data_IF_965991079040
#
_entry.id   IF_965991079040
#
_cell.length_a   1.000
_cell.length_b   1.000
_cell.length_c   1.000
_cell.angle_alpha   90.00
_cell.angle_beta   90.00
_cell.angle_gamma   90.00
#
_symmetry.space_group_name_H-M   'P 1'
#
loop_
_entity.id
_entity.type
_entity.pdbx_description
1 polymer ?
#
# COMPACT_ATOMS: atom_id res chain seq x y z
N UNK A 1 30.83 -4.10 -31.00
CA UNK A 1 30.40 -3.08 -30.06
C UNK A 1 28.62 -3.09 -30.26
N UNK A 2 27.81 -3.68 -29.39
CA UNK A 2 26.37 -3.23 -29.65
C UNK A 2 25.50 -2.10 -28.53
N UNK A 3 25.28 -1.12 -29.09
CA UNK A 3 24.81 -0.03 -28.26
C UNK A 3 23.53 -0.97 -27.74
N UNK A 4 23.74 -0.99 -26.26
CA UNK A 4 22.31 -1.33 -25.46
C UNK A 4 21.89 0.33 -25.61
N UNK A 5 20.69 0.34 -26.24
CA UNK A 5 19.63 1.83 -26.40
C UNK A 5 19.30 1.38 -25.25
N UNK A 6 19.94 2.63 -24.33
CA UNK A 6 18.97 2.65 -22.88
C UNK A 6 17.70 3.06 -23.64
N UNK A 7 17.09 2.51 -22.83
CA UNK A 7 15.54 2.54 -22.80
C UNK A 7 15.48 3.45 -21.14
N UNK A 8 15.70 4.56 -21.38
CA UNK A 8 15.31 4.73 -19.84
C UNK A 8 13.90 4.96 -19.60
N UNK A 9 13.62 3.74 -18.59
CA UNK A 9 12.19 3.33 -18.49
C UNK A 9 11.95 4.58 -17.18
N UNK A 10 11.71 5.72 -17.15
CA UNK A 10 11.32 6.29 -15.74
C UNK A 10 10.56 5.79 -15.45
N UNK A 11 10.94 4.83 -13.41
CA UNK A 11 10.10 4.83 -12.72
C UNK A 11 8.82 5.97 -12.53
N UNK A 12 7.62 6.15 -12.77
CA UNK A 12 6.93 6.95 -12.77
C UNK A 12 6.15 7.79 -11.66
N UNK A 13 6.88 7.23 -10.19
CA UNK A 13 6.69 7.28 -8.89
C UNK A 13 8.32 7.94 -8.55
N UNK A 14 9.31 7.42 -8.91
CA UNK A 14 10.46 7.93 -8.35
C UNK A 14 10.72 9.72 -8.19
N UNK A 15 9.68 10.72 -9.25
CA UNK A 15 9.89 11.65 -9.23
C UNK A 15 9.50 12.37 -7.96
N UNK A 16 8.62 11.59 -6.75
CA UNK A 16 8.14 11.78 -5.64
C UNK A 16 9.48 12.18 -5.15
N UNK A 17 8.80 13.12 -3.81
CA UNK A 17 9.78 13.23 -3.05
C UNK A 17 8.63 13.58 -1.65
N UNK A 18 9.86 13.22 -0.40
CA UNK A 18 9.35 13.05 0.96
C UNK A 18 8.30 14.91 1.08
N UNK A 19 8.48 15.59 0.66
CA UNK A 19 7.90 17.00 0.53
C UNK A 19 6.51 16.73 0.15
N UNK A 20 6.13 15.75 -0.31
CA UNK A 20 5.20 15.76 -1.43
C UNK A 20 4.20 15.11 -0.41
N UNK A 21 4.34 14.52 0.91
CA UNK A 21 3.83 13.83 1.73
C UNK A 21 3.52 15.02 3.48
N UNK A 22 2.36 15.50 3.46
CA UNK A 22 2.34 16.02 4.58
C UNK A 22 1.45 15.26 5.77
N UNK A 23 2.65 14.76 6.49
CA UNK A 23 2.33 13.53 7.56
C UNK A 23 1.88 14.12 9.12
N UNK A 24 0.75 14.05 9.72
CA UNK A 24 0.49 13.88 10.73
C UNK A 24 0.31 12.29 11.93
N UNK A 25 1.56 12.42 12.55
CA UNK A 25 1.66 11.00 13.59
C UNK A 25 0.95 11.20 14.55
N UNK A 26 0.26 10.48 15.23
CA UNK A 26 -0.06 10.97 17.13
C UNK A 26 -0.29 12.35 17.28
N UNK A 27 -1.09 13.13 16.20
CA UNK A 27 -1.76 14.37 15.95
C UNK A 27 -0.51 15.13 16.13
N UNK A 28 0.89 15.17 15.95
CA UNK A 28 1.92 15.91 15.67
C UNK A 28 2.39 16.25 14.58
N UNK A 29 2.96 17.16 13.56
CA UNK A 29 3.27 16.92 12.57
C UNK A 29 4.56 16.22 12.02
N UNK A 30 4.99 15.63 11.78
CA UNK A 30 6.34 14.68 11.26
C UNK A 30 6.83 14.70 9.40
N UNK A 31 8.05 15.39 9.19
CA UNK A 31 8.46 15.48 7.93
C UNK A 31 8.74 13.40 7.99
N UNK A 32 8.60 13.49 6.17
CA UNK A 32 9.02 11.77 5.68
C UNK A 32 9.58 11.13 6.33
N UNK A 33 11.16 11.99 6.28
CA UNK A 33 12.26 10.94 6.66
C UNK A 33 12.52 10.81 8.06
N UNK A 34 11.79 11.44 9.24
CA UNK A 34 11.47 11.57 10.42
C UNK A 34 10.52 10.10 10.64
N UNK A 35 9.37 10.13 9.75
CA UNK A 35 8.29 9.09 10.24
C UNK A 35 8.87 8.03 9.66
N UNK A 36 9.74 7.65 8.33
CA UNK A 36 10.26 6.51 7.83
C UNK A 36 11.50 6.03 8.04
N UNK A 37 12.06 6.72 9.17
CA UNK A 37 13.80 6.74 9.77
C UNK A 37 14.17 5.12 9.99
N UNK A 38 13.21 4.48 10.46
CA UNK A 38 13.38 3.02 10.46
C UNK A 38 13.30 2.50 9.39
N UNK A 39 12.72 2.54 8.20
CA UNK A 39 12.57 2.01 7.17
C UNK A 39 13.71 1.92 6.36
N UNK A 40 14.04 1.16 5.79
CA UNK A 40 14.90 0.40 4.88
C UNK A 40 14.84 0.13 3.02
N UNK A 41 15.83 -0.12 2.38
CA UNK A 41 15.55 -0.56 1.09
C UNK A 41 14.74 -1.90 0.64
N UNK A 42 15.44 -2.69 1.77
CA UNK A 42 14.61 -4.31 1.73
C UNK A 42 13.23 -4.49 2.65
N UNK A 43 12.84 -3.22 2.98
CA UNK A 43 11.64 -3.47 4.00
C UNK A 43 10.71 -3.88 2.58
N UNK A 44 9.32 -4.67 3.01
CA UNK A 44 8.62 -5.23 2.02
C UNK A 44 7.11 -4.85 3.25
N UNK A 45 6.16 -4.63 2.06
CA UNK A 45 5.13 -3.73 2.26
C UNK A 45 3.93 -4.55 1.61
N UNK A 46 2.74 -5.03 2.25
CA UNK A 46 1.82 -5.99 1.75
C UNK A 46 0.60 -5.34 2.30
N UNK A 47 -0.39 -5.02 1.08
CA UNK A 47 -1.67 -4.83 0.94
C UNK A 47 -2.47 -5.14 1.38
N UNK A 48 -3.47 -5.96 2.53
CA UNK A 48 -4.55 -6.91 2.16
C UNK A 48 -5.31 -6.50 1.31
N UNK A 49 -6.30 -6.70 0.35
CA UNK A 49 -7.44 -6.22 0.14
C UNK A 49 -8.73 -7.77 -0.93
N UNK A 50 -9.55 -7.69 0.73
CA UNK A 50 -10.48 -8.71 0.23
C UNK A 50 -11.68 -8.08 -1.03
N UNK A 51 -11.72 -7.26 -1.08
CA UNK A 51 -12.08 -6.48 -2.64
C UNK A 51 -10.84 -6.06 -3.40
N UNK A 52 -10.98 -6.58 -4.58
CA UNK A 52 -9.65 -5.76 -5.48
C UNK A 52 -9.76 -4.49 -5.67
N UNK A 53 -10.51 -3.68 -4.86
CA UNK A 53 -10.69 -1.96 -5.32
C UNK A 53 -10.35 -1.31 -3.97
N UNK A 54 -9.90 -2.16 -2.65
CA UNK A 54 -10.05 -1.63 -1.49
C UNK A 54 -8.81 -0.80 -1.45
N UNK A 55 -7.45 -1.20 -2.25
CA UNK A 55 -5.70 -0.97 -1.49
C UNK A 55 -5.89 0.47 -2.03
N UNK A 56 -6.59 0.90 -3.08
CA UNK A 56 -6.84 2.58 -3.58
C UNK A 56 -7.06 3.38 -2.56
N UNK A 57 -7.99 2.64 -1.31
CA UNK A 57 -8.10 3.33 0.23
C UNK A 57 -6.74 3.52 0.59
N UNK A 58 -5.53 3.27 0.33
CA UNK A 58 -4.56 2.97 1.00
C UNK A 58 -2.96 4.14 0.30
N UNK A 59 -3.57 4.47 -1.28
CA UNK A 59 -2.59 4.76 -1.92
C UNK A 59 -1.28 5.59 -1.38
N UNK A 60 -1.67 6.98 -0.54
CA UNK A 60 -1.35 7.93 -0.03
C UNK A 60 0.13 7.39 1.00
N UNK A 61 0.11 6.63 1.83
CA UNK A 61 0.55 5.65 2.62
C UNK A 61 1.59 4.84 1.85
N UNK A 62 1.22 3.80 1.14
CA UNK A 62 1.68 2.71 -0.12
C UNK A 62 2.60 3.74 -0.62
N UNK A 63 2.63 4.56 -1.50
CA UNK A 63 3.33 5.41 -2.12
C UNK A 63 4.39 6.69 -1.16
N UNK A 64 3.70 6.79 -0.19
CA UNK A 64 5.06 7.31 0.87
C UNK A 64 5.98 6.13 1.56
N UNK A 65 5.80 5.31 1.50
CA UNK A 65 6.82 3.98 1.26
C UNK A 65 7.30 4.09 0.57
N UNK A 66 6.97 4.01 -0.55
CA UNK A 66 7.78 3.60 -2.44
C UNK A 66 8.67 5.18 -2.41
N UNK A 67 8.11 5.72 -1.55
CA UNK A 67 9.10 7.34 -1.84
C UNK A 67 10.05 6.99 -0.90
N UNK A 68 9.96 6.42 0.32
CA UNK A 68 11.28 5.89 1.33
C UNK A 68 12.04 5.19 0.87
N UNK A 69 11.84 3.94 0.36
CA UNK A 69 12.47 3.28 -0.66
C UNK A 69 13.23 4.14 -1.68
N UNK A 70 12.88 4.21 -2.57
CA UNK A 70 13.53 5.68 -3.47
C UNK A 70 14.23 6.49 -2.67
N UNK A 71 14.32 6.97 -1.61
CA UNK A 71 15.31 7.56 -0.92
C UNK A 71 16.16 7.01 -0.09
N UNK A 72 16.39 5.77 -0.50
CA UNK A 72 17.63 4.76 0.24
C UNK A 72 18.62 5.04 -0.79
N UNK A 73 18.12 4.53 -2.36
CA UNK A 73 18.57 4.86 -3.62
C UNK A 73 19.67 6.28 -3.63
N UNK A 74 18.49 7.29 -3.20
CA UNK A 74 19.07 8.80 -3.54
C UNK A 74 20.11 9.06 -2.53
N UNK A 75 20.28 8.73 -1.80
CA UNK A 75 21.52 8.41 -0.97
C UNK A 75 22.25 8.20 -1.20
N UNK A 76 22.36 7.32 -2.02
CA UNK A 76 23.75 5.91 -2.68
C UNK A 76 24.16 6.50 -4.00
N UNK A 77 22.78 7.18 -4.93
CA UNK A 77 23.20 7.74 -6.49
C UNK A 77 21.89 7.91 -6.60
N UNK A 78 21.39 8.98 -7.61
CA UNK A 78 20.59 9.90 -7.97
C UNK A 78 20.29 8.71 -9.38
N UNK A 79 21.14 8.26 -10.26
CA UNK A 79 20.63 7.47 -11.08
C UNK A 79 20.71 6.24 -10.40
N UNK A 80 19.33 5.39 -10.21
CA UNK A 80 18.82 3.97 -10.21
C UNK A 80 17.88 3.64 -10.82
N UNK A 81 17.79 1.81 -11.26
CA UNK A 81 16.63 1.66 -11.61
C UNK A 81 16.05 0.59 -10.89
N UNK A 82 15.23 0.75 -9.92
CA UNK A 82 14.70 -0.56 -8.75
C UNK A 82 13.56 -0.29 -8.39
N UNK A 83 12.82 -1.25 -8.04
CA UNK A 83 11.12 -1.44 -7.82
C UNK A 83 11.57 -1.57 -6.45
N UNK A 84 10.21 -1.76 -5.48
CA UNK A 84 10.22 -2.36 -3.76
C UNK A 84 9.51 -3.56 -4.27
N UNK A 85 9.96 -4.07 -3.21
CA UNK A 85 9.38 -5.38 -3.14
C UNK A 85 7.76 -5.30 -2.50
N UNK A 86 6.97 -4.79 -3.02
CA UNK A 86 5.39 -4.82 -2.38
C UNK A 86 4.42 -5.22 -3.03
N UNK A 87 3.60 -5.65 -2.15
CA UNK A 87 2.31 -7.20 -3.00
C UNK A 87 1.47 -6.24 -2.25
N UNK A 88 0.21 -7.06 -3.15
CA UNK A 88 -1.16 -6.97 -3.13
C UNK A 88 -1.55 -7.78 -3.27
N UNK A 89 -2.34 -8.72 -1.98
CA UNK A 89 -2.86 -9.66 -1.90
C UNK A 89 -4.29 -9.57 -1.03
N UNK A 90 -4.99 -10.71 -2.72
CA UNK A 90 -5.93 -9.90 -2.85
C UNK A 90 -7.23 -11.48 -3.14
N UNK A 91 -8.16 -11.52 -1.99
CA UNK A 91 -9.15 -12.47 -1.87
C UNK A 91 -10.15 -12.42 -2.77
N UNK A 92 -10.87 -11.74 -3.37
CA UNK A 92 -12.00 -11.79 -4.85
C UNK A 92 -11.32 -11.58 -6.59
N UNK A 93 -12.26 -12.14 -6.25
CA UNK A 93 -11.76 -12.44 -8.68
C UNK A 93 -12.74 -10.93 -8.85
N UNK A 94 -12.72 -10.70 -10.02
CA UNK A 94 -11.00 -10.44 -10.68
C UNK A 94 -9.77 -9.67 -9.61
N UNK A 95 -9.01 -10.17 -9.80
CA UNK A 95 -7.80 -9.30 -9.15
C UNK A 95 -7.71 -7.80 -9.75
N UNK A 96 -7.42 -6.59 -9.27
CA UNK A 96 -6.94 -5.52 -9.79
C UNK A 96 -5.17 -5.24 -10.03
N UNK A 97 -5.10 -4.90 -10.74
CA UNK A 97 -3.63 -4.53 -11.31
C UNK A 97 -2.61 -3.22 -10.48
N UNK A 98 -2.39 -3.37 -9.33
CA UNK A 98 -1.68 -2.67 -8.40
C UNK A 98 -0.49 -1.78 -9.22
N UNK A 99 -0.26 -1.94 -10.49
CA UNK A 99 1.06 -1.13 -11.33
C UNK A 99 1.46 -0.16 -11.03
N UNK A 100 0.46 0.72 -10.71
CA UNK A 100 1.13 1.94 -10.65
C UNK A 100 1.06 2.41 -8.93
N UNK A 101 1.01 1.87 -8.21
CA UNK A 101 1.27 1.72 -6.82
C UNK A 101 2.86 1.09 -6.44
N UNK A 102 3.36 0.31 -7.64
CA UNK A 102 4.79 0.26 -7.45
C UNK A 102 4.88 -1.38 -7.35
N UNK A 103 3.80 -1.76 -6.83
CA UNK A 103 3.11 -3.59 -6.84
C UNK A 103 3.10 -3.79 -8.55
N UNK A 104 5.00 -3.94 -8.77
CA UNK A 104 4.98 -4.48 -10.13
C UNK A 104 6.33 -5.36 -9.57
N UNK A 105 6.28 -6.67 -10.56
CA UNK A 105 5.76 -6.54 -11.81
C UNK A 105 4.61 -7.21 -11.41
N UNK A 106 3.59 -7.85 -12.72
CA UNK A 106 1.70 -7.94 -12.26
C UNK A 106 2.21 -9.41 -11.20
N UNK A 107 3.04 -10.46 -11.26
CA UNK A 107 2.58 -11.69 -10.03
C UNK A 107 2.93 -11.18 -8.78
N UNK A 108 3.09 -9.53 -8.38
CA UNK A 108 2.99 -8.63 -7.32
C UNK A 108 1.79 -8.36 -6.53
N UNK A 109 0.92 -8.60 -7.45
CA UNK A 109 -0.69 -9.05 -7.24
C UNK A 109 -0.98 -10.40 -7.34
N UNK A 110 -1.09 -10.85 -5.46
CA UNK A 110 -1.04 -12.19 -5.50
C UNK A 110 -2.48 -12.86 -5.04
N UNK A 111 -3.38 -13.55 -5.78
CA UNK A 111 -4.69 -14.11 -5.13
C UNK A 111 -4.76 -14.76 -4.02
N UNK A 112 -5.41 -14.90 -3.03
CA UNK A 112 -4.87 -15.56 -2.12
C UNK A 112 -6.03 -16.05 -1.50
N UNK A 113 -6.62 -17.55 -0.62
CA UNK A 113 -7.62 -18.05 -0.22
C UNK A 113 -8.67 -16.73 0.67
N UNK A 114 -9.60 -17.86 1.04
CA UNK A 114 -10.89 -16.88 2.34
C UNK A 114 -9.89 -17.75 3.31
N UNK A 115 -8.94 -18.37 3.66
CA UNK A 115 -8.59 -19.69 4.85
C UNK A 115 -7.24 -18.36 5.05
N UNK A 116 -7.82 -18.28 6.43
CA UNK A 116 -6.55 -16.84 6.98
C UNK A 116 -5.41 -17.53 7.86
N UNK A 117 -5.62 -18.62 7.92
CA UNK A 117 -4.18 -19.28 8.07
C UNK A 117 -2.98 -19.44 6.31
N UNK A 118 -3.52 -20.33 5.33
CA UNK A 118 -3.27 -19.66 4.01
C UNK A 118 -3.08 -18.83 3.60
N UNK A 119 -3.77 -17.32 3.49
CA UNK A 119 -3.55 -16.04 3.58
C UNK A 119 -2.56 -15.61 4.37
N UNK A 120 -2.49 -16.05 5.95
CA UNK A 120 -1.17 -15.56 7.00
C UNK A 120 0.23 -16.15 6.07
N UNK A 121 -0.08 -17.47 5.84
CA UNK A 121 0.79 -17.98 5.26
C UNK A 121 1.95 -17.41 4.21
N UNK A 122 0.82 -16.98 2.93
CA UNK A 122 1.20 -16.01 1.42
C UNK A 122 1.61 -15.01 2.00
N UNK A 123 1.26 -14.43 2.79
CA UNK A 123 2.29 -13.13 3.54
C UNK A 123 3.46 -13.19 4.12
N UNK A 124 3.41 -14.16 4.45
CA UNK A 124 4.80 -14.35 5.43
C UNK A 124 5.78 -15.40 4.58
N UNK A 125 5.90 -16.10 3.57
CA UNK A 125 6.48 -16.42 2.73
C UNK A 125 7.11 -15.26 2.04
N UNK A 126 6.45 -14.37 1.57
CA UNK A 126 6.68 -12.62 0.98
C UNK A 126 7.50 -12.03 1.84
N UNK A 127 7.86 -12.08 3.10
CA UNK A 127 8.66 -11.91 3.94
C UNK A 127 8.22 -10.07 4.28
N UNK A 128 6.97 -10.05 3.85
CA UNK A 128 5.91 -9.00 4.32
C UNK A 128 6.43 -7.87 5.88
N UNK A 129 7.14 -6.55 6.49
CA UNK A 129 7.54 -6.21 7.28
C UNK A 129 6.35 -5.03 8.17
N UNK A 130 5.25 -4.63 6.82
CA UNK A 130 4.38 -3.65 6.55
C UNK A 130 3.24 -4.28 6.37
N UNK A 131 2.39 -4.08 6.64
CA UNK A 131 1.11 -5.01 6.68
C UNK A 131 -0.04 -3.63 6.27
N UNK A 132 -0.91 -3.25 5.62
CA UNK A 132 -2.12 -2.38 5.19
C UNK A 132 -3.19 -3.16 4.93
N UNK A 133 -3.63 -3.10 6.15
CA UNK A 133 -5.19 -4.14 6.09
C UNK A 133 -6.68 -3.36 6.09
N UNK A 134 -7.31 -3.53 5.42
CA UNK A 134 -8.94 -3.04 5.06
C UNK A 134 -9.45 -2.80 6.70
N UNK A 135 -9.90 -1.69 7.59
CA UNK A 135 -11.47 -1.50 8.45
C UNK A 135 -12.20 -2.16 8.30
N UNK A 136 -12.45 -3.74 7.98
CA UNK A 136 -13.76 -4.27 7.96
C UNK A 136 -13.62 -5.22 9.26
N UNK A 137 -15.08 -5.33 10.01
CA UNK A 137 -15.13 -6.16 10.98
C UNK A 137 -13.96 -7.24 11.29
N UNK A 138 -13.48 -7.55 12.49
CA UNK A 138 -12.81 -8.32 12.55
C UNK A 138 -13.42 -10.11 12.09
N UNK A 139 -12.73 -11.28 12.37
CA UNK A 139 -13.39 -12.43 11.61
C UNK A 139 -12.76 -13.35 12.67
N UNK A 140 -13.60 -13.97 13.67
CA UNK A 140 -12.87 -14.81 14.42
C UNK A 140 -12.76 -16.14 13.60
N UNK A 141 -11.34 -15.74 13.34
CA UNK A 141 -10.28 -17.23 13.07
C UNK A 141 -9.12 -18.26 14.37
N UNK A 142 -9.42 -19.01 14.04
CA UNK A 142 -7.99 -19.54 14.92
C UNK A 142 -7.02 -19.63 13.92
N UNK A 143 -5.69 -19.09 14.06
CA UNK A 143 -4.79 -19.33 13.33
C UNK A 143 -4.12 -20.49 13.76
N UNK A 144 -3.27 -20.92 13.24
CA UNK A 144 -2.35 -22.00 13.87
C UNK A 144 -0.92 -21.47 14.29
N UNK A 145 -0.82 -22.15 15.63
CA UNK A 145 1.15 -21.23 16.19
C UNK A 145 1.71 -21.09 15.83
N UNK A 146 2.18 -21.99 14.47
CA UNK A 146 3.24 -21.53 13.50
C UNK A 146 2.94 -20.42 12.52
N UNK A 147 1.47 -19.76 12.00
CA UNK A 147 1.51 -18.61 11.05
C UNK A 147 1.45 -17.41 11.95
N UNK A 148 0.85 -17.64 13.32
CA UNK A 148 0.64 -16.29 14.42
C UNK A 148 2.61 -16.31 14.74
N UNK A 149 3.55 -17.23 14.66
CA UNK A 149 4.98 -17.01 15.41
C UNK A 149 5.46 -16.27 13.94
N UNK A 150 5.03 -16.80 12.53
CA UNK A 150 5.89 -16.36 11.54
C UNK A 150 5.39 -14.67 11.01
N UNK A 151 4.16 -14.61 11.32
CA UNK A 151 3.55 -13.33 11.50
C UNK A 151 4.30 -12.18 13.04
N UNK A 152 4.29 -12.61 13.75
CA UNK A 152 4.96 -12.00 14.74
C UNK A 152 6.13 -11.37 14.62
N UNK A 153 7.30 -12.31 14.14
CA UNK A 153 8.53 -12.23 13.46
C UNK A 153 9.34 -11.32 12.81
N UNK A 154 8.27 -11.10 11.84
CA UNK A 154 8.17 -10.81 10.05
C UNK A 154 7.98 -9.40 10.18
N UNK A 155 6.32 -9.45 10.50
CA UNK A 155 5.95 -7.91 10.80
C UNK A 155 5.63 -6.89 11.53
N UNK A 156 6.73 -5.78 11.25
CA UNK A 156 6.92 -4.75 12.58
C UNK A 156 5.89 -3.51 12.60
N UNK A 157 5.16 -3.41 11.62
CA UNK A 157 4.27 -2.36 11.34
C UNK A 157 3.08 -3.01 11.11
N UNK A 158 1.64 -2.52 11.56
CA UNK A 158 0.60 -2.76 10.91
C UNK A 158 -0.33 -1.97 10.57
N UNK A 159 -1.06 -1.02 9.59
CA UNK A 159 -2.21 -0.20 10.21
C UNK A 159 -3.57 -0.39 9.64
N UNK A 160 -4.35 -0.19 9.73
CA UNK A 160 -5.38 -0.08 9.43
C UNK A 160 -5.80 0.93 8.60
N UNK A 161 -6.47 0.79 7.09
CA UNK A 161 -6.79 1.66 5.88
C UNK A 161 -8.34 1.97 5.91
N UNK A 162 -9.09 2.30 4.79
CA UNK A 162 -10.62 2.28 4.78
C UNK A 162 -10.16 2.51 3.15
N UNK A 163 -11.28 1.51 2.52
CA UNK A 163 -11.05 1.47 1.49
C UNK A 163 -11.61 3.04 0.68
N UNK A 164 -12.94 3.90 1.19
CA UNK A 164 -12.58 5.23 1.20
C UNK A 164 -11.79 6.34 1.29
N UNK A 165 -10.51 6.00 1.98
CA UNK A 165 -9.91 6.25 2.38
C UNK A 165 -9.77 7.55 3.74
N UNK A 166 -10.81 6.96 4.76
CA UNK A 166 -10.87 7.57 6.09
C UNK A 166 -11.03 6.12 6.87
N UNK A 167 -10.40 6.76 8.44
CA UNK A 167 -10.76 5.33 9.30
C UNK A 167 -11.29 6.14 10.75
N UNK A 168 -12.07 5.78 11.35
CA UNK A 168 -12.77 6.58 12.72
C UNK A 168 -11.98 7.02 13.49
N UNK A 169 -10.41 6.11 14.00
CA UNK A 169 -9.94 6.37 14.75
C UNK A 169 -8.16 6.68 14.60
N UNK A 170 -8.27 7.49 13.50
CA UNK A 170 -6.46 7.85 12.88
C UNK A 170 -5.73 8.08 14.12
N UNK A 171 -4.57 7.62 13.73
CA UNK A 171 -3.62 8.03 14.57
C UNK A 171 -2.29 8.75 13.64
N UNK A 172 -2.35 7.88 11.79
CA UNK A 172 -1.70 8.84 11.22
C UNK A 172 -3.09 9.88 9.65
N UNK A 173 -2.09 10.49 9.22
CA UNK A 173 -3.14 11.19 7.98
C UNK A 173 -2.02 11.88 7.31
N UNK A 174 -2.10 11.36 6.74
CA UNK A 174 -1.36 12.00 4.98
C UNK A 174 -1.91 12.96 4.22
N UNK A 175 -1.60 13.81 3.94
CA UNK A 175 -2.12 14.91 2.78
C UNK A 175 -0.81 15.04 1.55
N UNK A 176 -1.60 14.81 0.28
CA UNK A 176 -1.17 15.25 -0.67
C UNK A 176 -1.69 16.46 -1.82
N UNK A 177 -0.98 16.96 -3.06
CA UNK A 177 -1.37 17.22 -3.77
C UNK A 177 -2.44 16.27 -4.64
N UNK A 178 -3.66 16.29 -5.36
CA UNK A 178 -4.29 15.12 -5.43
C UNK A 178 -3.92 14.35 -7.04
N UNK A 179 -2.90 15.37 -7.49
CA UNK A 179 -2.39 14.71 -9.08
C UNK A 179 -0.74 14.85 -8.49
N UNK A 180 -0.37 13.10 -8.67
CA UNK A 180 -0.85 12.23 -9.77
C UNK A 180 -1.63 10.98 -9.11
N UNK A 181 -2.06 11.50 -7.68
CA UNK A 181 -2.35 9.56 -6.79
C UNK A 181 -4.02 9.93 -7.56
N UNK A 182 -4.68 10.68 -7.75
CA UNK A 182 -6.07 10.43 -8.48
C UNK A 182 -6.05 9.70 -10.00
N UNK A 183 -5.11 10.14 -10.59
CA UNK A 183 -5.13 9.57 -11.98
C UNK A 183 -4.55 8.10 -11.40
N UNK A 184 -3.61 7.64 -10.79
CA UNK A 184 -2.75 6.55 -10.62
C UNK A 184 -4.42 5.63 -9.77
N UNK A 185 -4.93 6.16 -8.65
CA UNK A 185 -6.48 5.45 -8.10
C UNK A 185 -7.02 5.19 -9.41
N UNK A 186 -7.67 5.78 -10.45
CA UNK A 186 -8.50 5.64 -11.49
C UNK A 186 -7.86 4.53 -12.48
N UNK A 187 -6.37 4.35 -12.67
CA UNK A 187 -5.67 3.57 -13.58
C UNK A 187 -5.87 1.73 -12.71
N UNK A 188 -5.58 1.92 -11.57
CA UNK A 188 -5.90 1.20 -11.07
C UNK A 188 -7.28 0.34 -10.92
N UNK A 189 -8.24 1.35 -10.46
CA UNK A 189 -10.24 1.15 -10.45
C UNK A 189 -10.65 0.42 -12.41
N UNK A 190 -9.86 1.50 -13.13
CA UNK A 190 -10.12 0.85 -14.15
C UNK A 190 -9.31 -0.51 -14.84
N UNK A 191 -8.96 -0.98 -14.28
CA UNK A 191 -8.07 -2.75 -14.04
C UNK A 191 -9.35 -3.57 -14.32
N UNK A 192 -10.34 -2.98 -13.35
CA UNK A 192 -11.76 -3.98 -13.22
C UNK A 192 -12.66 -4.11 -14.15
N UNK A 193 -13.42 -4.92 -14.37
CA UNK A 193 -14.43 -5.17 -14.98
C UNK A 193 -15.68 -3.91 -14.63
N UNK A 194 -16.42 -3.83 -15.34
CA UNK A 194 -17.70 -2.79 -14.96
C UNK A 194 -18.46 -3.90 -13.96
N UNK A 195 -19.43 -2.65 -12.83
CA UNK A 195 -20.11 -3.05 -12.02
C UNK A 195 -19.23 -3.91 -10.99
N UNK A 196 -18.07 -4.22 -11.10
CA UNK A 196 -16.98 -4.76 -9.98
C UNK A 196 -16.85 -3.12 -9.01
N UNK A 197 -16.62 -2.42 -9.26
CA UNK A 197 -16.69 -1.11 -7.70
C UNK A 197 -17.86 -0.78 -7.78
N UNK A 198 -18.40 -0.54 -6.66
CA UNK A 198 -19.41 0.31 -6.17
C UNK A 198 -19.77 1.66 -6.60
N UNK A 199 -20.46 2.32 -7.47
CA UNK A 199 -20.66 3.70 -8.33
C UNK A 199 -20.42 4.98 -6.82
N UNK A 200 -20.73 4.56 -6.10
CA UNK A 200 -20.58 5.51 -4.72
C UNK A 200 -19.09 5.48 -4.66
N UNK A 201 -18.32 4.51 -4.44
CA UNK A 201 -16.72 4.58 -4.44
C UNK A 201 -15.89 5.32 -5.93
N UNK A 202 -16.31 5.19 -6.97
CA UNK A 202 -16.25 5.32 -8.18
C UNK A 202 -16.64 6.81 -7.96
N UNK A 203 -17.46 7.50 -7.56
CA UNK A 203 -17.52 8.92 -7.48
C UNK A 203 -17.40 9.77 -6.87
N UNK A 204 -16.96 8.69 -5.45
CA UNK A 204 -15.95 9.75 -4.42
C UNK A 204 -14.74 9.74 -5.47
N UNK A 205 -14.18 8.77 -5.96
CA UNK A 205 -12.44 9.31 -6.54
C UNK A 205 -12.31 10.10 -7.76
N UNK A 206 -13.67 10.42 -8.48
CA UNK A 206 -14.29 11.29 -9.45
C UNK A 206 -14.25 12.84 -8.56
N UNK A 207 -14.84 13.01 -7.80
CA UNK A 207 -14.73 14.24 -6.71
C UNK A 207 -13.58 14.58 -6.43
N UNK A 208 -12.61 13.64 -5.74
CA UNK A 208 -11.36 13.75 -4.96
C UNK A 208 -10.59 14.39 -5.85
N UNK A 209 -11.14 13.77 -7.51
CA UNK A 209 -9.96 14.67 -8.73
C UNK A 209 -10.20 16.29 -9.16
N UNK A 210 -11.20 16.59 -8.37
CA UNK A 210 -11.65 18.03 -8.44
C UNK A 210 -11.09 18.76 -7.36
N UNK A 211 -10.53 18.33 -6.34
CA UNK A 211 -9.76 18.83 -5.24
C UNK A 211 -8.73 19.17 -5.33
N UNK A 212 -7.75 19.98 -4.99
CA UNK A 212 -6.25 20.27 -5.33
C UNK A 212 -5.54 19.43 -4.64
N UNK A 213 -6.04 19.34 -3.21
CA UNK A 213 -5.84 18.60 -1.91
C UNK A 213 -6.42 16.99 -1.97
N UNK A 214 -6.13 15.75 -1.24
CA UNK A 214 -6.68 14.53 -1.04
C UNK A 214 -5.67 13.84 0.19
N UNK A 215 -6.71 13.70 1.02
CA UNK A 215 -5.99 13.27 2.51
C UNK A 215 -6.62 11.59 2.49
N UNK A 216 -6.10 10.82 2.74
CA UNK A 216 -6.00 9.90 3.60
C UNK A 216 -5.66 9.39 5.46
N UNK A 217 -6.35 9.02 6.06
CA UNK A 217 -6.34 8.49 7.55
C UNK A 217 -6.42 7.14 7.26
N UNK A 218 -5.23 6.62 8.63
CA UNK A 218 -4.93 5.62 8.94
C UNK A 218 -4.60 5.24 10.61
N UNK A 219 -4.96 3.84 11.25
CA UNK A 219 -4.74 3.74 12.59
C UNK A 219 -3.93 2.27 12.36
N UNK A 220 -2.30 2.67 12.97
CA UNK A 220 -1.50 1.80 13.56
C UNK A 220 -2.09 0.95 14.33
N UNK A 221 -1.92 -0.10 14.23
CA UNK A 221 -2.52 -1.28 15.38
C UNK A 221 -1.25 -2.18 15.76
N UNK A 222 -1.53 -3.37 17.18
CA UNK A 222 -0.72 -4.22 16.89
C UNK A 222 -0.96 -5.14 15.72
N UNK A 223 0.32 -6.02 15.85
CA UNK A 223 0.10 -7.24 14.84
C UNK A 223 -0.86 -8.36 15.44
N UNK A 224 -1.46 -8.41 16.44
CA UNK A 224 -2.22 -9.53 17.17
C UNK A 224 -3.83 -8.99 16.86
N UNK A 225 -3.79 -7.83 16.91
CA UNK A 225 -5.02 -7.40 16.61
C UNK A 225 -5.12 -7.28 14.68
N UNK A 226 -4.16 -6.90 13.97
CA UNK A 226 -4.14 -7.27 12.62
C UNK A 226 -4.63 -8.78 12.09
N UNK A 227 -3.84 -9.46 12.60
CA UNK A 227 -4.16 -10.68 12.19
C UNK A 227 -5.19 -11.09 12.30
N UNK A 228 -6.72 -10.13 12.77
CA UNK A 228 -7.79 -10.98 13.01
C UNK A 228 -8.98 -10.14 11.92
N UNK A 229 -8.37 -9.65 11.19
CA UNK A 229 -8.52 -8.46 10.04
C UNK A 229 -8.53 -9.30 8.72
N UNK A 230 -7.44 -10.71 8.84
CA UNK A 230 -7.61 -11.56 7.78
C UNK A 230 -8.27 -12.72 7.46
#
# INVERSE_FOLDING_TARGET
MAHLHSLTVTMHSSKLRGSDFDIQWQNQKSDHATFFSAYTKTGRLGIFAPNAYDGVGAILLTMAYVTAFYNCYRVENDDFFSYPDFFAFQQAEPIANYSMFDIWPQHKNVPVSENANETAATITDRGINILLIPNYSPRVNTFEPVQQEAIRRNIQRCFLYAPNGQVENPNLKITCSTEPFTDWAQAVLNTLPQNTVPKNFLNQWKNASNQQYISQTFQEISTEAAIQHL
#
